data_IF_330496062596
#
_entry.id   IF_330496062596
#
_cell.length_a   1.000
_cell.length_b   1.000
_cell.length_c   1.000
_cell.angle_alpha   90.00
_cell.angle_beta   90.00
_cell.angle_gamma   90.00
#
_symmetry.space_group_name_H-M   'P 1'
#
loop_
_entity.id
_entity.type
_entity.pdbx_description
1 polymer ?
#
# COMPACT_ATOMS: atom_id res chain seq x y z
N UNK A 1 0.46 -16.11 10.43
CA UNK A 1 -0.69 -15.80 9.51
C UNK A 1 -0.04 -15.05 8.29
N UNK A 2 -0.02 -15.81 7.24
CA UNK A 2 0.75 -15.53 5.85
C UNK A 2 -0.06 -14.53 5.10
N UNK A 3 -0.08 -13.16 5.03
CA UNK A 3 -0.78 -12.48 4.22
C UNK A 3 -0.10 -12.07 3.26
N UNK A 4 -0.44 -11.79 2.02
CA UNK A 4 0.05 -11.71 0.73
C UNK A 4 -0.14 -10.26 0.22
N UNK A 5 0.55 -8.94 -0.52
CA UNK A 5 0.40 -8.12 -0.70
C UNK A 5 -0.33 -7.69 -2.29
N UNK A 6 -0.90 -7.78 -2.91
CA UNK A 6 -0.75 -7.34 -4.41
C UNK A 6 -1.29 -6.30 -4.90
N UNK A 7 -0.44 -5.45 -5.91
CA UNK A 7 -1.18 -4.39 -6.52
C UNK A 7 -0.39 -4.27 -8.01
N UNK A 8 -0.94 -3.69 -9.01
CA UNK A 8 -0.39 -3.46 -9.91
C UNK A 8 -0.91 -2.67 -10.83
N UNK A 9 -1.13 -2.49 -12.25
CA UNK A 9 -1.96 -1.55 -12.95
C UNK A 9 -3.03 -0.63 -12.80
N UNK A 10 -3.83 -1.47 -12.02
CA UNK A 10 -5.52 -1.07 -11.53
C UNK A 10 -5.42 0.09 -10.23
N UNK A 11 -4.15 0.94 -9.76
CA UNK A 11 -4.11 1.05 -8.45
C UNK A 11 -4.54 0.97 -7.58
N UNK A 12 -5.36 -0.30 -7.26
CA UNK A 12 -5.71 -1.35 -6.13
C UNK A 12 -4.66 -2.07 -5.56
N UNK A 13 -4.49 -2.18 -4.25
CA UNK A 13 -3.71 -2.91 -3.23
C UNK A 13 -4.87 -3.64 -2.68
N UNK A 14 -4.35 -5.24 -3.19
CA UNK A 14 -5.54 -6.18 -2.59
C UNK A 14 -4.79 -6.76 -1.58
N UNK A 15 -5.32 -7.01 -0.04
CA UNK A 15 -4.68 -8.26 1.02
C UNK A 15 -5.12 -9.34 0.90
N UNK A 16 -4.49 -10.24 1.03
CA UNK A 16 -4.90 -11.75 0.91
C UNK A 16 -4.46 -12.78 1.91
N UNK A 17 -5.55 -13.44 2.81
CA UNK A 17 -5.03 -14.25 3.68
C UNK A 17 -5.27 -15.66 2.86
N UNK A 18 -3.42 -16.04 2.69
CA UNK A 18 -3.11 -17.33 2.18
C UNK A 18 -4.08 -18.21 2.40
N UNK A 19 -4.01 -18.39 4.36
CA UNK A 19 -4.35 -19.96 5.10
C UNK A 19 -5.90 -20.24 4.61
N UNK A 20 -7.03 -19.06 4.63
CA UNK A 20 -8.04 -18.43 4.71
C UNK A 20 -8.91 -18.61 2.94
N UNK A 21 -7.94 -18.53 2.19
CA UNK A 21 -8.11 -18.17 0.95
C UNK A 21 -9.02 -17.52 0.17
N UNK A 22 -9.03 -16.27 1.34
CA UNK A 22 -10.04 -15.25 1.12
C UNK A 22 -9.26 -13.65 1.31
N UNK A 23 -9.97 -12.78 1.03
CA UNK A 23 -9.08 -11.61 1.26
C UNK A 23 -9.77 -10.49 2.20
N UNK A 24 -8.20 -10.01 2.90
CA UNK A 24 -8.24 -9.48 3.66
C UNK A 24 -9.42 -7.88 3.43
N UNK A 25 -8.33 -7.67 2.68
CA UNK A 25 -9.24 -6.13 1.82
C UNK A 25 -8.98 -5.74 0.59
N UNK A 26 -9.59 -4.81 0.07
CA UNK A 26 -9.67 -3.97 -1.09
C UNK A 26 -9.20 -2.63 -1.04
N UNK A 27 -7.87 -2.01 -1.37
CA UNK A 27 -7.67 -0.72 -1.48
C UNK A 27 -7.70 -0.34 -2.12
N UNK A 28 -8.36 0.61 -2.78
CA UNK A 28 -8.52 1.67 -4.25
C UNK A 28 -7.86 3.20 -3.40
N UNK A 29 -7.70 3.79 -4.71
CA UNK A 29 -7.76 5.31 -4.35
C UNK A 29 -6.24 5.81 -5.13
N UNK A 30 -5.18 4.90 -5.38
CA UNK A 30 -4.17 5.28 -6.00
C UNK A 30 -4.11 6.08 -7.06
N UNK A 31 -5.16 5.88 -8.21
CA UNK A 31 -5.09 6.49 -9.58
C UNK A 31 -4.31 5.98 -10.63
N UNK A 32 -3.40 5.52 -10.14
CA UNK A 32 -2.12 4.74 -11.27
C UNK A 32 -1.94 3.77 -10.58
N UNK A 33 -0.89 3.25 -11.24
CA UNK A 33 -0.20 1.80 -10.78
C UNK A 33 0.70 1.72 -9.88
N UNK A 34 0.54 0.45 -9.01
CA UNK A 34 1.04 0.56 -7.97
C UNK A 34 2.76 -0.16 -8.08
N UNK A 35 3.68 0.30 -7.77
CA UNK A 35 5.28 0.00 -8.23
C UNK A 35 5.97 -1.02 -6.98
N UNK A 36 5.39 -0.43 -5.55
CA UNK A 36 5.88 -1.23 -4.34
C UNK A 36 4.57 -1.24 -3.78
N UNK A 37 4.75 -2.45 -2.87
CA UNK A 37 4.25 -2.52 -1.19
C UNK A 37 4.78 -3.21 -0.15
N UNK A 38 4.77 -2.82 1.00
CA UNK A 38 5.54 -3.17 1.54
C UNK A 38 4.81 -3.41 3.27
N UNK A 39 4.62 -4.30 3.88
CA UNK A 39 4.63 -4.47 5.05
C UNK A 39 5.70 -3.94 5.72
N UNK A 40 5.54 -3.21 7.38
CA UNK A 40 6.01 -2.96 8.13
C UNK A 40 6.11 -4.15 8.90
N UNK A 41 7.53 -4.43 9.61
CA UNK A 41 8.35 -5.47 9.87
C UNK A 41 7.84 -6.12 10.94
N UNK A 42 7.65 -5.00 12.39
CA UNK A 42 6.88 -5.33 13.56
C UNK A 42 5.60 -5.10 13.76
N UNK A 43 4.71 -4.73 13.13
CA UNK A 43 3.51 -4.06 12.53
C UNK A 43 2.75 -4.62 11.67
N UNK A 44 2.33 -6.16 11.43
CA UNK A 44 1.68 -6.32 9.95
C UNK A 44 0.50 -5.86 9.61
N UNK A 45 -0.33 -4.95 10.70
CA UNK A 45 -1.30 -4.38 10.15
C UNK A 45 -1.19 -2.89 9.87
N UNK A 46 0.06 -2.33 9.22
CA UNK A 46 0.50 -1.17 8.62
C UNK A 46 0.83 -1.95 6.93
N UNK A 47 0.48 -1.22 5.92
CA UNK A 47 0.85 -1.35 4.68
C UNK A 47 1.33 -0.43 3.83
N UNK A 48 2.17 -0.05 3.82
CA UNK A 48 2.83 0.94 2.91
C UNK A 48 2.57 0.45 1.33
N UNK A 49 2.57 1.65 0.54
CA UNK A 49 2.08 1.06 -1.13
C UNK A 49 2.68 2.70 -2.04
N UNK A 50 3.44 2.57 -3.01
CA UNK A 50 3.70 3.78 -4.03
C UNK A 50 3.52 3.62 -4.88
N UNK A 51 2.84 4.74 -5.83
CA UNK A 51 2.24 4.06 -6.88
C UNK A 51 3.34 5.67 -7.79
N UNK A 52 3.01 4.83 -9.27
CA UNK A 52 3.58 5.84 -10.86
C UNK A 52 2.97 7.44 -10.27
N UNK A 53 1.66 7.69 -9.35
CA UNK A 53 0.76 8.95 -9.83
C UNK A 53 1.63 10.09 -8.28
N UNK A 54 2.46 9.61 -7.96
CA UNK A 54 3.89 9.89 -7.03
C UNK A 54 2.99 10.13 -5.43
N UNK A 55 1.95 8.70 -5.55
CA UNK A 55 1.13 9.39 -3.97
C UNK A 55 1.74 8.07 -3.40
N UNK A 56 1.65 8.18 -2.37
CA UNK A 56 2.37 6.95 -0.94
C UNK A 56 1.08 7.38 0.19
N UNK A 57 1.00 6.03 -0.06
CA UNK A 57 -0.44 5.83 1.06
C UNK A 57 0.20 4.81 2.47
N UNK A 58 -0.18 5.28 3.49
CA UNK A 58 -0.18 4.52 4.87
C UNK A 58 -1.66 3.70 4.68
N UNK A 59 -1.78 2.24 5.38
CA UNK A 59 -2.74 1.61 5.23
C UNK A 59 -3.07 0.69 6.85
N UNK A 60 -3.88 1.24 7.47
CA UNK A 60 -3.98 0.16 8.59
C UNK A 60 -4.89 -1.08 8.23
N UNK A 61 -4.93 -2.34 7.92
CA UNK A 61 -5.16 -3.40 6.88
C UNK A 61 -6.41 -4.41 8.10
N UNK A 62 -6.03 -3.59 9.53
CA UNK A 62 -7.03 -4.27 10.14
C UNK A 62 -8.40 -3.61 10.43
N UNK A 63 -8.06 -2.14 10.44
CA UNK A 63 -9.33 -1.18 10.83
C UNK A 63 -9.82 -0.62 9.19
N UNK A 64 -9.07 -1.00 8.49
CA UNK A 64 -9.52 -0.90 7.30
C UNK A 64 -9.54 1.16 6.75
N UNK A 65 -8.44 1.69 7.51
CA UNK A 65 -8.33 3.05 7.63
C UNK A 65 -6.98 3.53 6.74
N UNK A 66 -7.10 4.83 5.89
CA UNK A 66 -6.16 5.11 4.80
C UNK A 66 -5.60 6.08 5.16
N UNK A 67 -3.98 6.30 5.22
CA UNK A 67 -3.79 7.84 5.25
C UNK A 67 -2.85 7.93 4.31
N UNK A 68 -3.37 9.40 3.44
CA UNK A 68 -1.85 9.70 2.48
C UNK A 68 -1.08 10.73 3.26
N UNK A 69 0.25 9.83 2.80
CA UNK A 69 1.69 10.52 3.37
C UNK A 69 2.38 11.46 2.67
N UNK A 70 1.70 11.36 1.19
CA UNK A 70 2.05 12.58 0.45
C UNK A 70 0.95 12.83 -0.93
N UNK A 71 0.58 13.71 -0.50
CA UNK A 71 -0.20 14.45 -1.82
C UNK A 71 -0.20 15.84 -1.46
N UNK A 72 0.36 17.26 -2.36
CA UNK A 72 0.52 18.12 -2.46
C UNK A 72 1.82 18.55 -3.42
N UNK A 73 2.40 20.05 -2.85
CA UNK A 73 3.35 20.26 -3.70
C UNK A 73 4.84 20.37 -3.25
N UNK A 74 4.56 19.51 -2.07
CA UNK A 74 5.69 19.46 -1.03
C UNK A 74 6.05 17.68 -1.52
N UNK A 75 5.62 17.27 -2.45
CA UNK A 75 5.49 15.70 -1.83
C UNK A 75 6.26 14.70 -3.31
N UNK A 76 6.76 14.21 -3.42
CA UNK A 76 7.10 13.16 -4.62
C UNK A 76 6.29 13.92 -6.17
N UNK A 77 7.51 14.36 -6.65
CA UNK A 77 7.57 15.34 -8.33
C UNK A 77 7.52 14.02 -9.15
N UNK A 78 8.04 13.39 -8.74
CA UNK A 78 7.95 11.80 -9.85
C UNK A 78 7.52 10.70 -9.33
N UNK A 79 7.32 9.50 -10.13
CA UNK A 79 7.12 8.32 -9.79
C UNK A 79 7.74 7.37 -8.61
N UNK A 80 6.84 7.25 -7.86
CA UNK A 80 7.51 6.25 -6.26
C UNK A 80 8.19 5.21 -6.78
N UNK A 81 9.65 4.46 -7.35
CA UNK A 81 9.63 3.62 -7.38
C UNK A 81 9.92 2.55 -6.33
N UNK A 82 10.12 3.35 -5.06
CA UNK A 82 10.36 2.60 -4.14
C UNK A 82 10.50 3.36 -2.99
N UNK A 83 9.81 2.27 -1.60
CA UNK A 83 9.24 2.91 -0.43
C UNK A 83 10.18 2.08 0.45
N UNK A 84 10.31 2.64 1.71
CA UNK A 84 10.61 1.48 2.88
C UNK A 84 10.08 1.78 4.60
N UNK A 85 10.30 1.53 5.63
CA UNK A 85 9.93 1.35 6.86
C UNK A 85 11.77 1.55 7.19
N UNK A 86 11.83 3.16 7.66
CA UNK A 86 12.71 3.05 8.69
C UNK A 86 12.69 2.48 9.86
N UNK A 87 13.36 0.90 10.39
CA UNK A 87 12.94 0.16 11.18
C UNK A 87 14.33 -0.31 12.02
#
# INVERSE_FOLDING_TARGET
>A
MPLLPAGGYSGAVRVIDVNRNGTVGDYTGHGHAINEIKFHQCNLFLLLSGSKGYAIRLRNIQCHVCVPISHGSEGPRGEVISIDFDV
#
